data_IF_855797781207
#
_entry.id   IF_855797781207
#
_cell.length_a   1.000
_cell.length_b   1.000
_cell.length_c   1.000
_cell.angle_alpha   90.00
_cell.angle_beta   90.00
_cell.angle_gamma   90.00
#
_symmetry.space_group_name_H-M   'P 1'
#
loop_
_entity.id
_entity.type
_entity.pdbx_description
1 polymer ?
#
# COMPACT_ATOMS: atom_id res chain seq x y z
N UNK A 1 7.73 10.00 -24.08
CA UNK A 1 5.95 10.01 -23.75
C UNK A 1 5.91 9.83 -22.19
N UNK A 2 5.86 11.14 -21.58
CA UNK A 2 5.69 10.83 -19.67
C UNK A 2 4.60 10.35 -19.54
N UNK A 3 4.50 8.72 -19.23
CA UNK A 3 2.79 8.35 -18.47
C UNK A 3 2.43 9.34 -17.49
N UNK A 4 1.40 9.84 -17.49
CA UNK A 4 1.00 10.58 -16.85
C UNK A 4 0.43 9.64 -16.06
N UNK A 5 1.01 9.73 -14.54
CA UNK A 5 0.70 9.05 -13.12
C UNK A 5 -0.34 9.44 -12.47
N UNK A 6 -1.87 8.86 -12.19
CA UNK A 6 -2.80 9.42 -11.89
C UNK A 6 -2.31 10.16 -10.21
N UNK A 7 -2.25 11.07 -10.29
CA UNK A 7 -1.68 12.23 -9.59
C UNK A 7 -3.12 12.66 -8.91
N UNK A 8 -3.15 12.56 -7.19
CA UNK A 8 -4.20 13.18 -6.67
C UNK A 8 -5.20 11.86 -6.32
N UNK A 9 -4.95 10.89 -6.42
CA UNK A 9 -5.60 9.43 -5.79
C UNK A 9 -5.00 8.23 -5.31
N UNK A 10 -5.23 7.56 -4.56
CA UNK A 10 -4.72 6.28 -3.94
C UNK A 10 -5.84 5.28 -3.80
N UNK A 11 -5.21 4.17 -4.17
CA UNK A 11 -6.30 2.76 -4.38
C UNK A 11 -5.78 2.53 -2.66
N UNK A 12 -7.13 2.22 -2.04
CA UNK A 12 -7.07 1.40 -0.49
C UNK A 12 -6.94 0.06 -0.41
N UNK A 13 -6.34 -0.64 -0.07
CA UNK A 13 -7.09 -2.36 0.04
C UNK A 13 -7.06 -2.50 1.90
N UNK A 14 -8.12 -2.58 2.34
CA UNK A 14 -8.71 -3.50 3.39
C UNK A 14 -8.70 -4.78 3.58
N UNK A 15 -7.11 -5.27 3.77
CA UNK A 15 -7.69 -7.34 4.06
C UNK A 15 -8.44 -7.52 5.22
N UNK A 16 -9.02 -8.58 5.00
CA UNK A 16 -9.30 -9.40 6.30
C UNK A 16 -8.32 -10.32 7.49
N UNK A 17 -7.07 -10.06 7.08
CA UNK A 17 -6.18 -10.18 7.85
C UNK A 17 -4.88 -9.65 7.71
N UNK A 18 -3.56 -9.94 8.79
CA UNK A 18 -2.74 -9.24 8.90
C UNK A 18 -1.62 -9.98 7.74
N UNK A 19 -1.72 -11.15 7.60
CA UNK A 19 -1.24 -11.74 6.91
C UNK A 19 -1.32 -11.99 5.65
N UNK A 20 -2.46 -11.68 5.38
CA UNK A 20 -3.12 -10.91 3.97
C UNK A 20 -2.36 -8.96 3.14
N UNK A 21 -2.57 -8.42 4.50
CA UNK A 21 -2.23 -7.09 3.71
C UNK A 21 -0.63 -7.46 3.75
N UNK A 22 0.15 -8.59 4.41
CA UNK A 22 1.65 -8.66 4.46
C UNK A 22 1.90 -9.04 3.01
N UNK A 23 1.02 -9.96 2.51
CA UNK A 23 1.58 -10.38 1.27
C UNK A 23 1.25 -9.58 0.51
N UNK A 24 -0.06 -8.94 0.66
CA UNK A 24 -0.62 -7.57 -0.86
C UNK A 24 0.75 -6.38 -0.68
N UNK A 25 1.31 -5.91 0.39
CA UNK A 25 2.34 -4.97 0.46
C UNK A 25 3.70 -5.36 0.24
N UNK A 26 3.95 -6.77 0.38
CA UNK A 26 5.08 -7.63 0.08
C UNK A 26 5.31 -7.57 -1.54
N UNK A 27 4.27 -7.61 -2.27
CA UNK A 27 4.07 -8.05 -3.78
C UNK A 27 4.22 -6.75 -4.33
N UNK A 28 3.10 -5.53 -4.24
CA UNK A 28 2.88 -4.54 -4.26
C UNK A 28 4.85 -3.34 -3.74
N UNK A 29 5.76 -4.13 -2.87
CA UNK A 29 6.89 -3.20 -2.80
C UNK A 29 7.94 -3.44 -4.02
N UNK A 30 7.86 -4.63 -4.50
CA UNK A 30 8.73 -4.85 -6.05
C UNK A 30 9.01 -3.43 -6.68
N UNK A 31 10.27 -3.38 -6.64
CA UNK A 31 10.36 -1.85 -7.22
C UNK A 31 9.92 -0.64 -6.90
N UNK A 32 8.92 -0.60 -5.87
CA UNK A 32 7.86 0.57 -5.51
C UNK A 32 9.11 1.59 -4.93
N UNK A 33 8.17 2.94 -4.38
CA UNK A 33 8.54 3.57 -3.51
C UNK A 33 7.37 3.79 -2.24
N UNK A 34 8.48 3.17 -1.17
CA UNK A 34 7.45 2.70 -0.33
C UNK A 34 7.77 4.34 0.45
N UNK A 35 6.50 4.86 0.80
CA UNK A 35 6.25 6.19 1.23
C UNK A 35 5.73 5.47 3.16
N UNK A 36 5.50 4.78 3.58
CA UNK A 36 5.29 4.32 5.03
C UNK A 36 5.67 2.82 4.77
N UNK A 37 6.28 2.43 5.46
CA UNK A 37 6.18 0.55 5.62
C UNK A 37 5.41 0.24 6.55
N UNK A 38 5.15 -0.97 6.10
CA UNK A 38 3.49 -1.66 6.82
C UNK A 38 3.64 -1.76 8.28
N UNK A 39 3.49 -1.47 8.93
CA UNK A 39 3.87 -1.35 10.54
C UNK A 39 2.45 -1.08 11.17
N UNK A 40 2.21 -1.74 12.53
CA UNK A 40 0.73 -1.28 13.80
C UNK A 40 0.94 0.44 13.68
N UNK A 41 -0.18 0.61 13.65
CA UNK A 41 -0.48 1.65 13.87
C UNK A 41 -1.77 1.69 14.74
N UNK A 42 -1.77 3.21 15.98
CA UNK A 42 -3.14 3.11 16.81
C UNK A 42 -4.65 2.86 16.59
N UNK A 43 -4.80 2.96 15.08
CA UNK A 43 -5.93 3.00 14.61
C UNK A 43 -5.88 1.93 13.68
N UNK A 44 -5.41 1.02 13.15
CA UNK A 44 -5.37 -0.82 12.66
C UNK A 44 -4.31 -1.56 13.06
N UNK A 45 -4.55 -3.00 13.22
CA UNK A 45 -3.58 -3.82 12.97
C UNK A 45 -2.43 -3.92 12.42
N UNK A 46 -2.39 -3.48 11.52
CA UNK A 46 -1.18 -2.89 10.39
C UNK A 46 -1.85 -2.34 9.05
N UNK A 47 -0.69 -1.00 9.19
CA UNK A 47 -1.16 -0.43 7.57
C UNK A 47 0.14 0.45 7.57
N UNK A 48 0.38 0.91 5.49
CA UNK A 48 1.33 1.27 5.03
C UNK A 48 1.01 1.24 3.61
N UNK A 49 1.48 2.48 3.29
CA UNK A 49 1.59 3.25 1.70
C UNK A 49 3.17 3.01 1.62
N UNK A 50 2.36 3.21 -0.35
CA UNK A 50 3.99 2.86 -1.07
C UNK A 50 3.31 3.39 -2.83
N UNK A 51 3.97 3.99 -3.47
CA UNK A 51 3.92 4.30 -4.83
C UNK A 51 4.12 2.91 -5.64
N UNK A 52 3.76 1.84 -6.34
CA UNK A 52 4.42 0.78 -7.10
C UNK A 52 5.00 1.23 -8.32
N UNK A 53 5.83 0.32 -9.16
CA UNK A 53 6.44 0.45 -10.24
C UNK A 53 6.00 1.10 -11.43
N UNK A 54 4.22 1.05 -11.35
CA UNK A 54 3.89 2.07 -12.60
C UNK A 54 3.25 3.03 -11.90
N UNK A 55 3.52 3.69 -11.09
CA UNK A 55 3.71 4.59 -10.30
C UNK A 55 1.76 4.91 -9.32
N UNK A 56 0.95 3.79 -9.20
CA UNK A 56 -0.06 3.89 -8.59
C UNK A 56 0.22 3.94 -7.04
N UNK A 57 -0.42 4.98 -6.70
CA UNK A 57 -0.33 5.09 -5.06
C UNK A 57 -1.28 3.66 -4.04
N UNK A 58 -1.02 3.39 -3.52
CA UNK A 58 -1.22 2.10 -2.33
C UNK A 58 -1.60 2.53 -1.18
N UNK A 59 -2.69 2.33 -0.82
CA UNK A 59 -2.76 1.93 0.93
C UNK A 59 -2.94 0.80 1.41
N UNK A 60 -2.44 0.02 2.05
CA UNK A 60 -2.90 -0.98 2.24
C UNK A 60 -2.74 -1.63 3.86
N UNK A 61 -3.91 -2.12 4.55
CA UNK A 61 -3.78 -2.52 5.96
C UNK A 61 -5.44 -3.46 5.84
N UNK A 62 -5.13 -3.56 7.29
CA UNK A 62 -6.13 -4.75 7.80
C UNK A 62 -7.60 -4.07 8.73
N UNK A 63 -8.81 -4.29 8.50
CA UNK A 63 -9.50 -3.65 8.98
C UNK A 63 -9.88 -5.04 10.84
N UNK A 64 -10.04 -4.14 11.72
CA UNK A 64 -10.21 -4.78 12.96
C UNK A 64 -11.75 -5.28 13.46
#
# INVERSE_FOLDING_TARGET
MRKSVAAGFSISVSADTTEEAERIFTTLSDGATVTMPLQKTFWAPIFGTLTDRYGVAWMVGCES
#
